data_IF_088663941078
#
_entry.id   IF_088663941078
#
_cell.length_a   1.000
_cell.length_b   1.000
_cell.length_c   1.000
_cell.angle_alpha   90.00
_cell.angle_beta   90.00
_cell.angle_gamma   90.00
#
_symmetry.space_group_name_H-M   'P 1'
#
loop_
_entity.id
_entity.type
_entity.pdbx_description
1 polymer ?
#
# COMPACT_ATOMS: atom_id res chain seq x y z
N UNK A 1 -41.51 -51.41 5.89
CA UNK A 1 -41.83 -50.37 6.35
C UNK A 1 -40.64 -49.54 6.78
N UNK A 2 -39.58 -49.78 7.00
CA UNK A 2 -38.62 -49.50 7.19
C UNK A 2 -37.83 -48.38 5.65
N UNK A 3 -37.99 -49.32 5.17
CA UNK A 3 -36.99 -48.84 3.31
C UNK A 3 -38.26 -47.84 2.68
N UNK A 4 -39.25 -47.85 2.87
CA UNK A 4 -40.50 -46.72 2.56
C UNK A 4 -40.28 -45.40 3.00
N UNK A 5 -40.14 -45.66 4.18
CA UNK A 5 -39.64 -44.04 5.23
C UNK A 5 -38.05 -43.92 4.73
N UNK A 6 -37.27 -44.91 4.38
CA UNK A 6 -36.23 -43.66 4.28
C UNK A 6 -36.53 -43.23 2.60
N UNK A 7 -37.00 -43.40 1.45
CA UNK A 7 -37.22 -43.49 0.28
C UNK A 7 -38.10 -42.07 0.49
N UNK A 8 -39.22 -41.55 1.30
CA UNK A 8 -39.66 -40.60 1.56
C UNK A 8 -39.07 -40.12 2.61
N UNK A 9 -37.90 -39.94 3.44
CA UNK A 9 -37.02 -38.91 4.13
C UNK A 9 -36.16 -38.40 3.18
N UNK A 10 -35.39 -38.79 1.98
CA UNK A 10 -34.68 -38.60 0.63
C UNK A 10 -35.06 -37.42 0.11
N UNK A 11 -36.83 -37.92 -0.18
CA UNK A 11 -37.50 -37.14 -1.29
C UNK A 11 -37.54 -35.76 -0.82
N UNK A 12 -38.07 -35.59 0.80
CA UNK A 12 -38.25 -34.44 1.32
C UNK A 12 -36.91 -33.60 1.40
N UNK A 13 -35.52 -34.15 1.55
CA UNK A 13 -34.59 -33.37 1.74
C UNK A 13 -33.35 -32.76 0.35
N UNK A 14 -34.04 -33.58 -0.62
CA UNK A 14 -34.16 -32.79 -1.85
C UNK A 14 -35.17 -32.03 -2.39
N UNK A 15 -36.07 -31.78 -1.51
CA UNK A 15 -37.07 -30.89 -2.40
C UNK A 15 -36.65 -29.29 -1.54
N UNK A 16 -35.96 -29.74 -0.52
CA UNK A 16 -35.83 -28.42 0.20
C UNK A 16 -34.65 -27.57 -0.09
N UNK A 17 -33.52 -28.42 -1.23
CA UNK A 17 -32.32 -27.77 -1.73
C UNK A 17 -32.74 -26.76 -2.58
N UNK A 18 -33.87 -26.44 -3.40
CA UNK A 18 -34.42 -25.79 -4.97
C UNK A 18 -34.91 -24.49 -4.48
N UNK A 19 -34.65 -24.24 -3.69
CA UNK A 19 -35.30 -22.68 -3.21
C UNK A 19 -34.12 -21.74 -2.11
N UNK A 20 -33.09 -21.99 -2.82
CA UNK A 20 -32.27 -20.72 -2.84
C UNK A 20 -32.56 -20.12 -3.78
N UNK A 21 -33.62 -18.92 -3.25
CA UNK A 21 -34.20 -18.13 -4.50
C UNK A 21 -32.48 -16.85 -3.89
N UNK A 22 -32.00 -16.80 -5.51
CA UNK A 22 -31.06 -15.45 -5.35
C UNK A 22 -31.11 -14.64 -4.14
N UNK A 23 -31.11 -14.67 -3.18
CA UNK A 23 -30.60 -13.31 -2.17
C UNK A 23 -31.21 -12.17 -2.89
N UNK A 24 -33.09 -11.64 -2.97
CA UNK A 24 -32.96 -10.80 -3.41
C UNK A 24 -32.92 -9.88 -2.15
N UNK A 25 -31.97 -8.40 -2.07
CA UNK A 25 -31.92 -7.00 -0.86
C UNK A 25 -33.51 -7.25 -0.68
N UNK A 26 -33.67 -7.06 0.54
CA UNK A 26 -34.82 -7.19 1.05
C UNK A 26 -34.86 -5.61 1.00
N UNK A 27 -36.05 -4.93 -0.03
CA UNK A 27 -35.97 -3.44 0.21
C UNK A 27 -37.73 -3.13 0.59
N UNK A 28 -37.85 -4.36 1.29
CA UNK A 28 -39.51 -4.52 1.87
C UNK A 28 -40.16 -3.62 0.24
N UNK A 29 -39.94 -4.00 -1.11
CA UNK A 29 -40.89 -3.97 -1.78
C UNK A 29 -40.49 -2.21 -2.39
N UNK A 30 -39.42 -1.81 -1.83
CA UNK A 30 -39.40 -0.24 -2.39
C UNK A 30 -38.43 -0.61 -3.70
N UNK A 31 -38.22 0.04 -4.88
CA UNK A 31 -37.45 0.16 -5.93
C UNK A 31 -36.15 1.69 -5.59
N UNK A 32 -35.27 0.94 -5.16
CA UNK A 32 -34.19 2.24 -5.24
C UNK A 32 -34.16 2.82 -6.35
N UNK A 33 -33.82 4.26 -6.28
CA UNK A 33 -33.88 4.59 -7.55
C UNK A 33 -32.60 5.88 -7.47
N UNK A 34 -32.44 6.08 -9.03
CA UNK A 34 -31.05 6.51 -8.84
C UNK A 34 -31.47 7.35 -9.95
N UNK A 35 -30.37 9.27 -10.45
CA UNK A 35 -30.35 9.94 -10.72
C UNK A 35 -28.81 10.15 -11.86
N UNK A 36 -28.53 10.02 -12.86
CA UNK A 36 -27.86 10.10 -13.50
C UNK A 36 -27.38 11.32 -14.47
N UNK A 37 -26.34 12.14 -13.61
CA UNK A 37 -26.53 13.64 -14.59
C UNK A 37 -25.10 13.63 -15.64
N UNK A 38 -25.02 13.03 -16.69
CA UNK A 38 -24.21 13.08 -17.57
C UNK A 38 -23.94 14.90 -17.78
N UNK A 39 -25.02 15.51 -17.68
CA UNK A 39 -24.83 17.07 -18.33
C UNK A 39 -24.01 17.70 -16.98
N UNK A 40 -23.39 17.09 -16.24
CA UNK A 40 -22.85 18.25 -15.10
C UNK A 40 -21.25 17.04 -14.72
N UNK A 41 -20.36 17.08 -15.25
CA UNK A 41 -19.23 16.41 -15.40
C UNK A 41 -18.55 17.00 -13.92
N UNK A 42 -18.49 15.91 -12.42
CA UNK A 42 -17.55 16.11 -11.41
C UNK A 42 -15.95 16.17 -11.58
N UNK A 43 -15.38 16.12 -10.66
CA UNK A 43 -13.86 15.87 -10.52
C UNK A 43 -13.44 14.63 -11.19
N UNK A 44 -12.73 14.68 -12.15
CA UNK A 44 -12.09 13.59 -12.75
C UNK A 44 -11.32 12.50 -11.74
N UNK A 45 -11.44 11.37 -11.50
CA UNK A 45 -10.82 10.07 -10.82
C UNK A 45 -9.45 10.00 -11.14
N UNK A 46 -8.63 10.34 -10.26
CA UNK A 46 -6.87 9.69 -10.14
C UNK A 46 -6.96 7.84 -10.78
N UNK A 47 -6.33 7.87 -11.66
CA UNK A 47 -5.78 6.02 -11.38
C UNK A 47 -5.28 5.78 -10.23
N UNK A 48 -4.51 7.00 -9.47
CA UNK A 48 -4.00 6.57 -8.10
C UNK A 48 -4.21 6.11 -7.51
N UNK A 49 -5.80 6.33 -7.00
CA UNK A 49 -6.66 5.28 -6.15
C UNK A 49 -6.31 3.99 -6.36
N UNK A 50 -6.10 3.08 -7.66
CA UNK A 50 -5.71 1.95 -7.84
C UNK A 50 -3.93 1.64 -7.32
N UNK A 51 -3.68 2.60 -6.86
CA UNK A 51 -2.23 1.93 -6.36
C UNK A 51 -2.16 0.81 -5.43
N UNK A 52 -1.30 0.00 -6.07
CA UNK A 52 -0.76 -1.58 -4.89
C UNK A 52 0.01 -1.33 -3.94
N UNK A 53 0.30 -2.16 -2.95
CA UNK A 53 1.21 -2.52 -1.75
C UNK A 53 1.83 -3.07 -1.77
N UNK A 54 3.18 -3.42 -2.20
CA UNK A 54 3.73 -4.75 -1.69
C UNK A 54 4.77 -4.50 -0.63
N UNK A 55 4.56 -4.99 0.74
CA UNK A 55 5.67 -4.83 1.76
C UNK A 55 6.86 -6.15 1.43
N UNK A 56 8.33 -6.67 2.09
CA UNK A 56 8.33 -7.43 2.18
C UNK A 56 8.28 -7.87 3.89
N UNK A 57 6.92 -8.91 3.41
CA UNK A 57 6.01 -9.61 4.58
C UNK A 57 5.39 -10.87 3.85
N UNK A 58 5.89 -11.91 4.53
CA UNK A 58 5.45 -13.66 4.55
C UNK A 58 6.05 -13.96 3.02
N UNK A 59 5.01 -14.29 2.22
CA UNK A 59 5.00 -14.71 0.88
C UNK A 59 4.98 -13.49 -0.15
N UNK A 60 4.37 -12.03 -0.15
CA UNK A 60 4.24 -11.16 -0.49
C UNK A 60 5.20 -10.89 -1.49
N UNK A 61 6.66 -10.87 -1.53
CA UNK A 61 7.56 -10.72 -2.38
C UNK A 61 7.76 -12.07 -2.77
N UNK A 62 8.58 -12.70 -1.84
CA UNK A 62 9.07 -14.06 -2.30
C UNK A 62 8.35 -15.05 -2.54
N UNK A 63 8.34 -15.25 -3.45
CA UNK A 63 7.35 -16.62 -3.77
C UNK A 63 5.76 -16.05 -4.20
N UNK A 64 5.27 -14.92 -4.07
CA UNK A 64 4.07 -14.40 -4.40
C UNK A 64 4.60 -13.57 -5.76
N UNK A 65 5.96 -12.96 -5.93
CA UNK A 65 6.47 -11.66 -7.40
C UNK A 65 7.76 -12.55 -7.20
N UNK A 66 8.58 -12.29 -6.81
CA UNK A 66 10.45 -12.89 -6.94
C UNK A 66 10.44 -14.62 -6.81
N UNK A 67 10.67 -15.12 -7.82
CA UNK A 67 11.00 -16.66 -7.28
C UNK A 67 12.92 -17.17 -7.71
N UNK A 68 13.47 -15.80 -8.60
CA UNK A 68 14.70 -15.84 -8.68
C UNK A 68 15.06 -16.90 -9.47
N UNK A 69 15.67 -18.08 -9.42
CA UNK A 69 16.47 -19.01 -10.49
C UNK A 69 15.86 -19.74 -10.73
N UNK A 70 14.69 -20.44 -9.81
CA UNK A 70 13.56 -21.25 -9.89
C UNK A 70 13.09 -21.43 -11.26
N UNK A 71 13.75 -22.93 -12.23
CA UNK A 71 13.35 -23.26 -13.23
C UNK A 71 11.86 -23.67 -13.29
N UNK A 72 11.75 -23.98 -12.39
CA UNK A 72 10.03 -24.86 -11.99
C UNK A 72 8.66 -23.71 -12.72
N UNK A 73 9.39 -22.60 -11.96
CA UNK A 73 8.22 -21.22 -12.02
C UNK A 73 8.63 -20.66 -13.20
N UNK A 74 7.81 -20.63 -14.45
CA UNK A 74 8.50 -19.37 -15.49
C UNK A 74 8.06 -18.02 -15.03
N UNK A 75 9.51 -17.34 -15.37
CA UNK A 75 9.97 -16.34 -14.82
C UNK A 75 10.68 -15.56 -15.89
N UNK A 76 10.50 -14.32 -15.78
CA UNK A 76 11.54 -13.34 -16.12
C UNK A 76 12.48 -12.35 -15.12
N UNK A 77 13.62 -12.96 -15.44
CA UNK A 77 14.46 -11.98 -14.36
C UNK A 77 13.86 -12.10 -13.07
N UNK A 78 14.02 -13.11 -12.65
CA UNK A 78 13.26 -13.97 -11.25
C UNK A 78 11.77 -13.20 -10.98
N UNK A 79 11.14 -12.51 -11.70
CA UNK A 79 9.76 -12.60 -11.38
C UNK A 79 8.86 -13.55 -11.99
N UNK A 80 8.18 -13.82 -11.40
CA UNK A 80 6.92 -15.09 -12.00
C UNK A 80 6.33 -14.38 -12.98
N UNK A 81 5.97 -14.57 -14.12
CA UNK A 81 5.70 -14.62 -15.67
C UNK A 81 3.77 -14.40 -15.36
N UNK A 82 3.08 -15.37 -14.22
CA UNK A 82 1.72 -15.22 -14.14
C UNK A 82 1.78 -14.10 -13.68
N UNK A 83 2.00 -13.73 -12.38
CA UNK A 83 1.21 -12.53 -11.54
C UNK A 83 1.75 -11.52 -12.61
N UNK A 84 3.47 -11.04 -12.52
CA UNK A 84 3.03 -9.96 -13.58
C UNK A 84 2.28 -9.66 -14.82
N UNK A 85 1.82 -11.23 -15.43
CA UNK A 85 0.97 -10.97 -16.44
C UNK A 85 -0.41 -10.03 -16.02
N UNK A 86 -0.62 -10.48 -14.54
CA UNK A 86 -2.04 -10.28 -13.84
C UNK A 86 -1.89 -8.67 -13.61
N UNK A 87 -1.30 -8.37 -13.21
CA UNK A 87 -0.51 -6.77 -12.95
C UNK A 87 -0.82 -5.87 -13.91
N UNK A 88 0.01 -6.34 -14.87
CA UNK A 88 -0.44 -5.93 -16.44
C UNK A 88 -1.62 -5.32 -16.63
N UNK A 89 -2.84 -6.87 -16.66
CA UNK A 89 -3.94 -6.62 -17.48
C UNK A 89 -4.93 -5.61 -16.33
N UNK A 90 -4.40 -5.81 -15.22
CA UNK A 90 -4.83 -4.89 -13.80
C UNK A 90 -4.42 -3.20 -14.74
N UNK A 91 -3.59 -3.00 -15.37
CA UNK A 91 -3.44 -1.77 -15.54
C UNK A 91 -2.95 -1.27 -13.96
N UNK A 92 -2.02 -1.94 -13.48
CA UNK A 92 -1.84 -1.13 -12.14
C UNK A 92 -0.34 0.09 -12.71
N UNK A 93 -1.16 0.98 -11.98
CA UNK A 93 -0.58 2.15 -12.45
C UNK A 93 0.77 2.81 -11.39
N UNK A 94 0.78 2.06 -9.92
CA UNK A 94 1.76 2.82 -9.05
C UNK A 94 1.81 1.73 -8.13
N UNK A 95 3.03 1.44 -7.54
CA UNK A 95 3.36 -0.30 -6.82
C UNK A 95 3.85 0.57 -5.38
N UNK A 96 3.76 0.68 -4.13
CA UNK A 96 4.31 1.38 -3.13
C UNK A 96 5.33 0.17 -2.59
N UNK A 97 6.51 0.42 -1.98
CA UNK A 97 7.49 -0.73 -1.35
C UNK A 97 8.97 0.07 -0.78
N UNK A 98 9.62 -0.13 0.08
CA UNK A 98 9.10 -1.71 0.72
C UNK A 98 8.30 -2.10 1.74
N UNK A 99 7.74 -0.85 2.01
CA UNK A 99 6.26 -1.11 2.77
C UNK A 99 6.18 -1.03 4.08
N UNK A 100 5.11 -0.26 4.78
CA UNK A 100 4.35 -0.60 6.05
C UNK A 100 5.70 -0.60 7.14
N UNK A 101 5.73 -1.14 8.28
CA UNK A 101 6.77 -1.42 9.14
C UNK A 101 7.84 -2.10 8.96
N UNK A 102 7.91 -2.22 7.49
CA UNK A 102 9.39 -2.93 7.05
C UNK A 102 10.20 -1.78 6.89
N UNK A 103 9.78 -0.92 5.62
CA UNK A 103 10.19 0.40 5.27
C UNK A 103 11.42 1.29 6.59
N UNK A 104 10.47 1.31 7.88
CA UNK A 104 11.23 2.23 8.93
C UNK A 104 12.11 1.13 9.82
N UNK A 105 12.50 0.05 9.24
CA UNK A 105 13.87 -0.75 9.57
C UNK A 105 14.61 -1.01 8.36
N UNK A 106 14.33 -0.90 6.93
CA UNK A 106 14.94 -1.06 5.72
C UNK A 106 15.89 0.19 5.40
N UNK A 107 17.11 -0.51 5.26
CA UNK A 107 18.36 0.25 5.49
C UNK A 107 18.94 0.32 3.76
N UNK A 108 18.41 0.99 2.33
CA UNK A 108 18.61 0.44 0.98
C UNK A 108 20.06 -0.05 0.30
N UNK A 109 21.16 0.79 1.53
CA UNK A 109 22.34 -0.15 0.81
C UNK A 109 22.79 -1.45 0.86
N UNK A 110 21.65 -2.10 1.65
CA UNK A 110 21.85 -3.83 1.98
C UNK A 110 21.52 -4.43 0.85
N UNK A 111 20.12 -3.46 0.33
CA UNK A 111 19.24 -4.19 -1.29
C UNK A 111 20.38 -4.00 -2.29
N UNK A 112 21.27 -3.30 -2.76
CA UNK A 112 21.96 -2.83 -3.58
C UNK A 112 23.66 -3.78 -3.74
N UNK A 113 23.88 -3.70 -4.86
CA UNK A 113 25.12 -4.36 -5.07
C UNK A 113 25.08 -5.81 -5.26
N UNK A 114 25.94 -6.69 -5.27
CA UNK A 114 26.43 -8.04 -5.90
C UNK A 114 24.95 -8.93 -5.23
N UNK A 115 24.31 -9.59 -5.22
CA UNK A 115 23.40 -10.56 -4.43
C UNK A 115 23.78 -11.17 -2.85
N UNK A 116 25.14 -12.14 -3.72
CA UNK A 116 26.09 -12.82 -2.86
C UNK A 116 26.53 -12.34 -1.48
N UNK A 117 26.47 -10.85 -1.78
CA UNK A 117 26.95 -9.95 -0.66
C UNK A 117 26.03 -9.06 0.01
N UNK A 118 25.01 -8.95 -0.31
CA UNK A 118 23.61 -8.79 0.64
C UNK A 118 23.33 -9.34 1.80
N UNK A 119 23.31 -8.54 3.12
CA UNK A 119 23.23 -9.04 4.18
C UNK A 119 22.27 -9.50 4.12
N UNK A 120 21.89 -10.67 5.19
CA UNK A 120 20.85 -11.21 5.58
C UNK A 120 20.08 -10.76 6.75
N UNK A 121 18.87 -10.22 6.82
CA UNK A 121 18.54 -9.49 8.24
C UNK A 121 17.16 -10.28 8.83
N UNK A 122 16.54 -9.69 9.77
CA UNK A 122 15.42 -10.76 10.33
C UNK A 122 14.30 -9.16 10.28
N UNK A 123 13.47 -10.25 9.73
CA UNK A 123 12.27 -9.14 9.73
C UNK A 123 11.28 -9.66 10.84
N UNK A 124 11.68 -8.82 11.89
CA UNK A 124 11.38 -8.50 13.22
C UNK A 124 9.42 -8.64 13.61
N UNK A 125 9.02 -7.70 12.64
CA UNK A 125 7.69 -7.69 13.04
C UNK A 125 6.80 -8.48 12.04
N UNK A 126 7.50 -9.01 10.91
CA UNK A 126 6.71 -10.59 10.27
C UNK A 126 7.01 -11.78 10.41
N UNK A 127 7.08 -12.23 11.86
CA UNK A 127 7.29 -13.70 12.34
C UNK A 127 8.87 -13.86 12.50
N UNK A 128 9.54 -12.87 12.52
CA UNK A 128 11.34 -13.06 12.66
C UNK A 128 12.42 -13.86 11.62
N UNK A 129 11.18 -14.04 10.71
CA UNK A 129 12.02 -14.57 9.51
C UNK A 129 13.63 -13.95 8.68
N UNK A 130 14.20 -14.61 7.92
CA UNK A 130 15.23 -14.21 7.50
C UNK A 130 14.80 -13.48 6.17
N UNK A 131 15.36 -12.18 6.27
CA UNK A 131 15.38 -11.37 5.04
C UNK A 131 16.34 -11.59 4.29
N UNK A 132 16.41 -11.89 2.92
CA UNK A 132 17.72 -12.33 2.30
C UNK A 132 18.55 -10.64 1.59
N UNK A 133 17.45 -9.89 1.19
CA UNK A 133 17.50 -8.79 0.64
C UNK A 133 18.12 -9.18 -0.84
N UNK A 134 17.49 -10.08 -1.60
CA UNK A 134 17.50 -10.16 -2.83
C UNK A 134 16.49 -9.80 -4.00
N UNK A 135 15.53 -9.14 -3.47
CA UNK A 135 14.92 -8.02 -3.71
C UNK A 135 15.04 -6.62 -3.08
N UNK A 136 15.79 -6.27 -3.85
CA UNK A 136 16.20 -4.85 -3.70
C UNK A 136 15.73 -3.34 -4.34
N UNK A 137 16.29 -2.16 -4.26
CA UNK A 137 16.13 -1.17 -5.00
C UNK A 137 16.55 -1.99 -6.81
N UNK A 138 17.23 -2.04 -7.53
CA UNK A 138 17.43 -2.42 -8.71
C UNK A 138 16.06 -3.78 -8.98
N UNK A 139 16.14 -4.67 -8.50
CA UNK A 139 15.03 -5.81 -8.74
C UNK A 139 13.61 -5.19 -8.49
N UNK A 140 13.27 -4.28 -7.43
CA UNK A 140 12.23 -3.28 -7.31
C UNK A 140 11.68 -2.93 -9.02
N UNK A 141 12.59 -2.03 -9.03
CA UNK A 141 12.54 -1.28 -10.73
C UNK A 141 12.66 -2.19 -12.04
N UNK A 142 12.95 -3.16 -12.00
CA UNK A 142 12.79 -3.83 -12.75
C UNK A 142 11.06 -5.13 -12.52
N UNK A 143 10.87 -5.03 -10.87
CA UNK A 143 8.99 -5.27 -11.66
C UNK A 143 8.48 -4.10 -12.16
N UNK A 144 8.80 -3.26 -11.74
CA UNK A 144 7.77 -1.76 -12.55
C UNK A 144 7.56 -1.70 -13.80
N UNK A 145 8.78 -2.18 -14.54
CA UNK A 145 9.40 -2.05 -15.91
C UNK A 145 8.73 -3.37 -16.35
N UNK A 146 8.58 -4.74 -15.78
CA UNK A 146 7.68 -5.78 -16.08
C UNK A 146 6.13 -5.17 -15.86
N UNK A 147 6.02 -4.27 -15.25
CA UNK A 147 4.17 -4.34 -15.14
C UNK A 147 3.95 -3.20 -15.65
N UNK A 148 4.74 -2.48 -16.05
CA UNK A 148 4.64 -0.92 -15.88
C UNK A 148 4.20 0.21 -15.27
N UNK A 149 4.12 -0.03 -14.07
CA UNK A 149 3.60 0.34 -13.21
C UNK A 149 5.24 1.57 -12.57
N UNK A 150 4.50 2.45 -12.34
CA UNK A 150 5.56 3.89 -11.71
C UNK A 150 5.72 3.56 -9.77
N UNK A 151 6.95 4.30 -9.54
CA UNK A 151 7.76 3.73 -8.08
C UNK A 151 6.77 4.72 -7.33
N UNK A 152 6.15 4.20 -6.01
CA UNK A 152 6.17 4.84 -5.08
C UNK A 152 7.33 4.05 -4.15
N UNK A 153 8.18 4.77 -3.53
CA UNK A 153 9.26 4.48 -2.21
C UNK A 153 8.62 5.27 -1.55
N UNK A 154 8.84 3.95 -0.43
CA UNK A 154 8.74 4.50 1.19
C UNK A 154 9.88 4.01 1.85
N UNK A 155 10.39 5.52 2.31
CA UNK A 155 11.36 5.91 2.65
C UNK A 155 11.24 5.55 4.74
N UNK A 156 12.95 5.25 4.60
CA UNK A 156 12.62 5.17 6.20
C UNK A 156 13.40 6.17 7.18
N UNK A 157 12.20 6.80 7.86
CA UNK A 157 12.20 7.70 9.26
C UNK A 157 12.84 7.05 10.38
N UNK A 158 11.64 5.88 10.67
CA UNK A 158 12.28 5.42 12.16
C UNK A 158 13.26 5.51 12.49
N UNK A 159 14.46 4.69 12.44
CA UNK A 159 15.94 4.09 12.64
C UNK A 159 16.21 4.93 11.49
N UNK A 160 16.71 5.20 10.27
CA UNK A 160 17.16 5.87 9.00
C UNK A 160 17.69 6.73 9.26
N UNK A 161 18.46 7.73 8.56
CA UNK A 161 18.88 9.47 8.83
C UNK A 161 18.26 10.03 7.79
N UNK A 162 18.15 11.44 7.49
CA UNK A 162 17.85 12.31 6.51
C UNK A 162 19.25 12.32 5.49
N UNK A 163 20.07 11.80 5.34
CA UNK A 163 21.11 11.77 4.72
C UNK A 163 20.92 10.25 4.04
N UNK A 164 21.04 9.03 4.54
CA UNK A 164 20.37 7.88 4.07
C UNK A 164 19.57 7.97 3.12
N UNK A 165 17.91 8.64 3.18
CA UNK A 165 17.26 9.04 2.95
C UNK A 165 17.90 10.18 1.35
N UNK A 166 18.23 10.71 1.50
CA UNK A 166 18.36 12.09 0.33
C UNK A 166 19.20 10.87 -0.10
N UNK A 167 20.31 10.03 0.12
CA UNK A 167 21.34 9.49 -1.01
C UNK A 167 20.71 8.19 -1.72
N UNK A 168 19.15 7.95 -0.99
CA UNK A 168 18.65 6.57 -2.41
C UNK A 168 18.31 7.56 -3.16
N UNK A 169 17.19 8.91 -2.92
CA UNK A 169 16.63 9.64 -3.80
C UNK A 169 18.36 9.68 -4.95
N UNK A 170 19.12 10.10 -4.72
CA UNK A 170 19.74 10.36 -5.80
C UNK A 170 20.89 9.45 -6.20
N UNK A 171 20.81 8.27 -5.83
CA UNK A 171 21.22 6.93 -5.96
C UNK A 171 19.94 6.44 -7.20
N UNK A 172 18.48 7.05 -7.18
CA UNK A 172 17.99 6.19 -7.67
C UNK A 172 17.66 7.39 -9.17
N UNK A 173 18.24 8.52 -9.01
CA UNK A 173 17.64 9.89 -9.73
C UNK A 173 18.73 10.50 -10.27
N UNK A 174 19.79 10.63 -9.86
CA UNK A 174 20.95 11.67 -10.19
C UNK A 174 21.32 11.00 -11.77
N UNK A 175 21.53 11.80 -13.03
CA UNK A 175 22.06 11.62 -13.84
C UNK A 175 24.04 11.47 -14.12
N UNK A 176 24.17 11.86 -12.97
CA UNK A 176 25.80 11.99 -12.81
C UNK A 176 26.47 11.78 -11.27
N UNK A 177 27.37 12.23 -11.03
CA UNK A 177 27.81 11.90 -9.19
C UNK A 177 28.27 10.35 -9.08
N UNK A 178 28.99 10.46 -7.83
CA UNK A 178 29.46 9.24 -7.38
C UNK A 178 28.28 8.26 -7.32
N UNK A 179 27.15 8.21 -6.76
CA UNK A 179 25.34 7.56 -6.63
C UNK A 179 25.77 7.09 -7.88
N UNK A 180 25.40 7.66 -8.59
CA UNK A 180 24.79 7.82 -10.10
C UNK A 180 25.60 5.93 -10.63
N UNK A 181 27.12 6.37 -10.53
CA UNK A 181 28.67 5.84 -11.23
C UNK A 181 28.21 4.57 -10.24
N UNK A 182 27.80 4.80 -8.91
CA UNK A 182 27.62 3.03 -8.20
C UNK A 182 26.54 2.22 -8.80
N UNK A 183 25.25 3.25 -8.94
CA UNK A 183 24.17 2.50 -9.70
C UNK A 183 24.19 1.84 -10.81
N UNK A 184 25.07 2.92 -11.93
CA UNK A 184 25.60 2.14 -13.20
C UNK A 184 26.62 0.47 -13.27
N UNK A 185 27.53 0.88 -12.14
CA UNK A 185 28.03 -0.50 -11.78
C UNK A 185 27.67 -1.45 -11.24
N UNK A 186 26.20 -1.46 -10.35
CA UNK A 186 25.52 -2.36 -10.12
C UNK A 186 24.81 -2.75 -11.19
N UNK A 187 24.56 -2.50 -12.84
CA UNK A 187 24.12 -2.76 -13.98
C UNK A 187 22.41 -1.61 -14.37
N UNK A 188 22.78 -0.59 -13.71
CA UNK A 188 21.99 0.02 -14.46
C UNK A 188 22.51 1.46 -14.83
N UNK A 189 23.04 2.40 -15.86
CA UNK A 189 23.39 3.20 -16.24
C UNK A 189 21.91 4.77 -16.17
N UNK A 190 21.17 4.55 -16.45
CA UNK A 190 20.07 5.64 -16.65
C UNK A 190 19.58 6.10 -15.31
N UNK A 191 19.42 7.30 -14.92
CA UNK A 191 18.55 7.33 -13.99
C UNK A 191 16.94 6.49 -14.08
N UNK A 192 16.90 6.19 -13.15
CA UNK A 192 15.15 5.90 -12.85
C UNK A 192 14.19 6.73 -12.60
N UNK A 193 12.99 7.53 -12.90
CA UNK A 193 11.89 8.18 -12.36
C UNK A 193 11.34 7.51 -10.96
N UNK A 194 11.40 8.33 -10.00
CA UNK A 194 10.33 8.31 -8.87
C UNK A 194 9.89 9.68 -8.25
N UNK A 195 8.10 8.86 -8.91
CA UNK A 195 7.17 10.05 -8.72
C UNK A 195 6.75 10.19 -7.51
N UNK A 196 6.76 9.02 -6.84
CA UNK A 196 6.30 9.33 -5.30
C UNK A 196 7.05 8.74 -4.64
N UNK A 197 7.14 9.24 -3.42
CA UNK A 197 8.14 9.19 -1.58
C UNK A 197 7.23 9.55 -1.06
N UNK A 198 7.23 8.20 -0.05
CA UNK A 198 7.13 8.29 1.31
C UNK A 198 7.91 8.64 2.34
N UNK A 199 7.82 9.61 3.56
CA UNK A 199 8.71 10.38 4.54
C UNK A 199 8.30 9.88 5.90
N UNK A 200 8.84 8.29 6.22
CA UNK A 200 8.00 7.00 7.27
C UNK A 200 7.37 6.88 6.78
N UNK A 201 6.55 5.99 7.32
CA UNK A 201 5.66 4.74 7.62
C UNK A 201 5.03 4.67 8.91
N UNK A 202 3.90 5.00 9.24
CA UNK A 202 2.94 4.66 10.71
C UNK A 202 4.11 5.41 11.45
N UNK A 203 4.22 6.61 11.86
CA UNK A 203 5.16 6.77 12.16
C UNK A 203 4.27 7.17 14.44
N UNK A 204 3.54 6.95 14.51
CA UNK A 204 2.59 6.66 15.04
C UNK A 204 2.52 5.20 16.26
N UNK A 205 3.58 4.43 15.58
CA UNK A 205 2.83 3.08 15.97
C UNK A 205 4.54 2.12 15.79
N UNK A 206 4.74 0.98 14.72
CA UNK A 206 5.81 0.34 14.30
C UNK A 206 7.23 1.38 13.82
N UNK A 207 6.69 2.97 13.35
CA UNK A 207 7.65 3.66 12.71
C UNK A 207 8.30 4.65 14.01
N UNK A 208 7.99 4.40 14.99
CA UNK A 208 9.01 5.06 16.08
C UNK A 208 7.95 5.75 17.52
N UNK A 209 6.90 5.19 17.76
CA UNK A 209 5.58 5.28 18.72
C UNK A 209 5.76 6.95 18.74
N UNK A 210 5.59 7.80 17.76
CA UNK A 210 5.81 9.42 17.73
C UNK A 210 4.56 10.08 18.09
N UNK A 211 4.96 10.95 19.00
CA UNK A 211 3.56 12.07 19.27
C UNK A 211 3.13 12.41 17.62
N UNK A 212 2.40 13.70 17.30
CA UNK A 212 2.08 13.94 16.27
C UNK A 212 3.22 14.87 15.92
N UNK A 213 3.16 15.94 16.81
CA UNK A 213 3.78 17.26 16.49
C UNK A 213 5.22 16.66 15.91
N UNK A 214 5.85 15.86 17.12
CA UNK A 214 6.73 15.43 17.00
C UNK A 214 7.52 14.55 15.29
N UNK A 215 6.60 13.68 15.01
CA UNK A 215 5.94 13.20 13.85
C UNK A 215 6.40 14.50 12.74
N UNK A 216 5.47 15.40 12.89
CA UNK A 216 5.37 16.15 12.33
C UNK A 216 6.88 17.37 12.28
N UNK A 217 7.50 17.15 12.87
CA UNK A 217 8.74 18.23 12.92
C UNK A 217 10.45 17.34 12.47
N UNK A 218 10.00 15.74 12.34
CA UNK A 218 11.10 14.94 11.80
C UNK A 218 10.44 14.69 10.35
N UNK A 219 9.26 15.08 10.09
CA UNK A 219 8.93 15.03 8.65
C UNK A 219 9.52 15.55 7.72
N UNK A 220 9.11 17.25 8.47
CA UNK A 220 9.69 18.28 7.81
C UNK A 220 11.50 18.52 7.53
N UNK A 221 11.57 18.08 8.38
CA UNK A 221 13.42 17.70 8.68
C UNK A 221 14.06 16.51 7.38
N UNK A 222 13.31 15.31 7.46
CA UNK A 222 13.62 14.82 6.22
C UNK A 222 12.97 15.05 4.79
N UNK A 223 12.06 15.81 4.46
CA UNK A 223 11.68 16.11 3.52
C UNK A 223 12.18 17.10 3.11
N UNK A 224 12.87 17.81 3.66
CA UNK A 224 14.06 18.88 3.36
C UNK A 224 14.91 18.25 1.94
N UNK A 225 15.75 17.11 2.65
CA UNK A 225 16.60 16.44 1.53
C UNK A 225 15.87 15.72 1.20
N UNK A 226 14.23 15.30 0.50
CA UNK A 226 14.50 14.74 -0.63
C UNK A 226 14.13 16.08 -1.50
N UNK A 227 15.21 15.68 -2.45
CA UNK A 227 15.47 16.89 -3.96
C UNK A 227 14.95 15.94 -4.89
N UNK A 228 14.26 16.30 -5.81
CA UNK A 228 13.94 16.24 -7.35
C UNK A 228 15.22 16.69 -8.07
N UNK A 229 15.67 15.39 -8.91
CA UNK A 229 16.64 16.17 -10.18
C UNK A 229 16.13 17.52 -10.99
N UNK A 230 16.70 18.43 -11.10
CA UNK A 230 16.02 19.29 -12.11
C UNK A 230 15.69 18.98 -13.33
N UNK A 231 14.16 20.02 -13.14
CA UNK A 231 13.25 19.53 -14.19
C UNK A 231 12.18 18.55 -13.83
N UNK A 232 12.31 17.88 -12.89
CA UNK A 232 11.46 16.72 -12.35
C UNK A 232 11.13 17.14 -10.92
N UNK A 233 10.01 15.94 -10.71
CA UNK A 233 8.79 16.76 -9.21
C UNK A 233 9.23 15.16 -9.07
N UNK A 234 9.28 15.00 -7.38
CA UNK A 234 8.93 14.11 -6.63
C UNK A 234 7.92 14.69 -5.73
N UNK A 235 6.68 13.78 -5.70
CA UNK A 235 5.56 13.91 -4.67
C UNK A 235 6.04 13.17 -2.92
N UNK A 236 6.37 14.42 -2.52
CA UNK A 236 6.29 14.00 -0.86
C UNK A 236 5.34 13.68 -0.19
N UNK A 237 4.88 12.46 0.31
CA UNK A 237 3.71 11.76 1.06
C UNK A 237 4.53 11.97 2.79
N UNK A 238 2.94 12.45 3.53
CA UNK A 238 3.74 12.43 5.02
C UNK A 238 3.09 10.69 5.57
N UNK A 239 4.01 10.26 6.06
CA UNK A 239 3.18 9.67 7.30
C UNK A 239 2.06 10.06 7.91
N UNK A 240 0.44 9.67 7.40
CA UNK A 240 -0.47 10.54 7.88
C UNK A 240 -1.42 9.67 8.98
N UNK A 241 -2.74 9.93 9.55
CA UNK A 241 -3.11 9.29 10.46
C UNK A 241 -3.37 7.64 10.60
N UNK A 242 -3.58 7.54 11.38
CA UNK A 242 -4.36 6.00 11.65
C UNK A 242 -6.04 6.05 11.65
N UNK A 243 -6.72 5.88 11.32
CA UNK A 243 -7.92 5.31 11.22
C UNK A 243 -8.94 7.21 11.46
N UNK A 244 -8.90 7.37 12.72
CA UNK A 244 -9.78 8.70 13.66
C UNK A 244 -9.08 10.07 14.13
N UNK A 245 -7.59 9.58 14.05
CA UNK A 245 -6.83 10.17 15.16
C UNK A 245 -6.47 11.82 13.86
N UNK A 246 -7.76 12.21 14.42
CA UNK A 246 -7.30 13.79 13.43
C UNK A 246 -6.75 14.52 14.27
N UNK A 247 -6.17 14.20 15.32
CA UNK A 247 -4.65 15.35 15.64
C UNK A 247 -3.73 15.07 15.44
N UNK A 248 -3.21 13.94 14.54
CA UNK A 248 -2.62 13.74 13.69
C UNK A 248 -2.53 14.45 12.08
N UNK A 249 -3.61 14.06 11.45
CA UNK A 249 -3.98 15.30 10.10
C UNK A 249 -3.60 16.69 10.74
N UNK A 250 -4.59 17.03 12.01
CA UNK A 250 -4.13 18.96 12.12
C UNK A 250 -2.70 18.79 12.27
N UNK A 251 -2.29 18.14 12.81
CA UNK A 251 -0.33 18.79 13.35
C UNK A 251 0.42 18.50 12.02
N UNK A 252 0.18 17.46 11.18
CA UNK A 252 0.73 17.34 10.35
C UNK A 252 0.39 18.56 9.20
N UNK A 253 -0.54 19.11 9.13
CA UNK A 253 -0.88 20.11 8.25
C UNK A 253 -0.40 20.86 8.39
N UNK A 254 -0.45 21.60 10.00
CA UNK A 254 -0.30 22.76 10.72
C UNK A 254 1.13 23.17 10.39
N UNK A 255 1.91 22.21 10.57
CA UNK A 255 3.64 22.17 10.68
C UNK A 255 4.24 21.95 9.82
N UNK A 256 3.63 21.22 8.78
CA UNK A 256 4.79 20.71 7.55
C UNK A 256 4.29 20.58 6.43
N UNK A 257 2.77 21.02 5.86
CA UNK A 257 2.17 21.01 4.65
C UNK A 257 3.30 21.72 3.51
N UNK A 258 3.81 22.99 4.14
CA UNK A 258 4.02 23.52 2.97
C UNK A 258 5.35 22.83 2.52
N UNK A 259 6.04 21.50 2.79
CA UNK A 259 6.87 20.96 1.87
C UNK A 259 6.13 19.41 1.19
N UNK A 260 4.95 18.95 1.53
CA UNK A 260 4.85 18.31 1.21
C UNK A 260 4.10 18.22 0.06
N UNK A 261 3.35 16.90 -0.73
CA UNK A 261 2.12 17.09 -1.68
C UNK A 261 1.20 16.38 -1.63
N UNK A 262 1.30 15.34 -0.12
CA UNK A 262 0.10 14.80 0.36
C UNK A 262 0.33 14.44 1.84
N UNK A 263 -0.60 13.57 2.49
CA UNK A 263 -0.70 13.16 4.05
C UNK A 263 -1.20 12.17 3.65
N UNK A 264 -0.59 11.00 4.03
CA UNK A 264 -1.51 9.22 4.10
C UNK A 264 -2.72 9.28 4.84
N UNK A 265 -3.34 8.04 4.71
CA UNK A 265 -4.16 8.00 6.15
C UNK A 265 -4.47 6.04 5.70
N UNK A 266 -4.31 5.35 6.82
CA UNK A 266 -4.23 4.56 6.99
C UNK A 266 -5.58 3.60 7.51
N UNK A 267 -6.66 2.99 6.99
CA UNK A 267 -7.87 2.54 7.63
C UNK A 267 -8.28 0.56 7.38
N UNK A 268 -8.00 0.08 8.04
CA UNK A 268 -7.98 -1.34 7.64
C UNK A 268 -9.86 -1.76 8.39
N UNK A 269 -10.77 -2.76 7.90
CA UNK A 269 -11.71 -3.39 8.28
C UNK A 269 -11.59 -4.24 8.97
N UNK A 270 -11.57 -4.72 10.08
CA UNK A 270 -11.53 -5.86 11.22
C UNK A 270 -12.85 -6.09 11.49
N UNK A 271 -13.55 -7.30 11.04
CA UNK A 271 -15.06 -7.37 11.74
C UNK A 271 -14.83 -8.26 12.55
N UNK A 272 -15.72 -8.36 13.90
CA UNK A 272 -15.63 -9.17 14.51
C UNK A 272 -14.90 -8.35 15.98
N UNK A 273 -15.09 -7.21 16.43
CA UNK A 273 -14.33 -6.89 17.44
C UNK A 273 -13.17 -6.30 17.60
N UNK A 274 -12.29 -5.67 16.25
CA UNK A 274 -11.62 -5.07 16.27
C UNK A 274 -10.28 -5.76 15.98
N UNK A 275 -9.33 -5.27 17.03
CA UNK A 275 -7.87 -6.03 17.04
C UNK A 275 -7.93 -6.82 18.39
N UNK A 276 -6.72 -7.74 18.16
CA UNK A 276 -6.62 -8.26 16.89
C UNK A 276 -7.20 -8.73 16.02
N UNK A 277 -6.91 -8.76 14.89
CA UNK A 277 -8.18 -9.32 14.03
C UNK A 277 -8.43 -10.67 14.20
N UNK A 278 -9.45 -11.41 14.48
CA UNK A 278 -10.21 -12.32 14.77
C UNK A 278 -11.30 -13.04 13.94
N UNK A 279 -11.88 -12.49 13.08
CA UNK A 279 -12.82 -12.60 12.08
C UNK A 279 -12.01 -13.69 10.69
N UNK A 280 -12.62 -15.01 10.91
CA UNK A 280 -12.46 -15.69 9.61
C UNK A 280 -12.29 -14.95 8.02
N UNK A 281 -11.43 -15.55 7.60
CA UNK A 281 -12.08 -15.00 6.00
C UNK A 281 -12.57 -15.82 4.79
N UNK A 282 -13.02 -17.21 5.48
CA UNK A 282 -14.41 -17.98 4.50
C UNK A 282 -15.23 -18.37 5.79
N UNK A 283 -16.23 -18.91 5.48
CA UNK A 283 -16.98 -19.82 6.26
C UNK A 283 -17.79 -18.54 7.35
N UNK A 284 -17.78 -17.34 7.20
CA UNK A 284 -18.59 -16.60 7.86
C UNK A 284 -20.25 -16.34 7.62
N UNK A 285 -21.04 -15.83 8.26
CA UNK A 285 -22.36 -15.93 8.19
C UNK A 285 -23.04 -14.35 7.72
N UNK A 286 -24.10 -14.20 7.44
CA UNK A 286 -24.79 -13.00 7.45
C UNK A 286 -24.19 -11.66 8.07
N UNK A 287 -23.81 -12.35 9.51
CA UNK A 287 -23.80 -11.01 10.36
C UNK A 287 -22.13 -10.98 9.93
N UNK A 288 -21.25 -11.90 9.79
CA UNK A 288 -20.12 -11.06 9.42
C UNK A 288 -19.74 -10.76 8.41
N UNK A 289 -20.60 -10.61 7.11
CA UNK A 289 -20.64 -10.21 5.79
C UNK A 289 -21.47 -8.19 5.82
N UNK A 290 -22.25 -8.48 6.67
CA UNK A 290 -22.96 -6.92 7.32
C UNK A 290 -21.63 -6.24 7.82
N UNK A 291 -21.18 -6.68 8.29
CA UNK A 291 -20.11 -6.08 9.72
C UNK A 291 -18.78 -5.65 8.71
N UNK A 292 -18.45 -6.43 8.02
CA UNK A 292 -17.30 -5.89 7.22
C UNK A 292 -17.99 -4.94 6.46
N UNK A 293 -19.09 -4.73 5.29
CA UNK A 293 -19.54 -3.72 4.82
C UNK A 293 -19.51 -2.77 5.43
N UNK A 294 -20.19 -2.27 6.84
CA UNK A 294 -20.39 -1.43 7.35
C UNK A 294 -19.11 -0.90 7.98
N UNK A 295 -18.26 -1.71 8.34
CA UNK A 295 -16.75 -1.04 8.32
C UNK A 295 -16.25 -0.38 6.82
N UNK A 296 -16.60 -1.31 5.93
CA UNK A 296 -15.75 -0.63 4.57
C UNK A 296 -16.47 1.31 4.15
N UNK A 297 -17.40 0.67 4.62
CA UNK A 297 -18.70 2.56 4.54
C UNK A 297 -18.07 3.53 5.11
N UNK A 298 -17.57 3.10 6.75
CA UNK A 298 -16.70 3.98 7.37
C UNK A 298 -15.55 4.63 6.69
N UNK A 299 -15.19 4.20 5.37
CA UNK A 299 -14.11 5.50 5.10
C UNK A 299 -14.47 6.62 4.36
N UNK A 300 -15.90 6.78 4.27
CA UNK A 300 -16.33 7.85 3.71
C UNK A 300 -16.31 9.01 4.86
N UNK A 301 -16.66 8.94 5.99
CA UNK A 301 -16.54 9.63 7.40
C UNK A 301 -14.90 9.82 7.69
N UNK A 302 -14.41 8.71 7.70
CA UNK A 302 -12.65 9.07 7.82
C UNK A 302 -12.42 10.48 6.57
N UNK A 303 -12.62 10.18 5.44
CA UNK A 303 -12.25 10.77 4.50
C UNK A 303 -12.95 12.25 4.17
N UNK A 304 -13.89 12.32 4.85
CA UNK A 304 -14.79 13.57 5.51
C UNK A 304 -13.49 14.69 6.10
N UNK A 305 -14.17 13.85 7.34
CA UNK A 305 -13.38 14.38 8.06
C UNK A 305 -12.05 14.69 8.15
N UNK A 306 -11.09 13.96 7.90
CA UNK A 306 -9.87 14.60 7.16
C UNK A 306 -9.55 15.36 6.78
N UNK A 307 -10.53 15.12 5.40
CA UNK A 307 -10.52 16.67 4.42
C UNK A 307 -10.81 17.79 4.61
N UNK A 308 -11.26 17.43 5.97
CA UNK A 308 -12.59 19.03 6.21
C UNK A 308 -11.45 19.65 7.07
N UNK A 309 -10.30 18.91 8.11
CA UNK A 309 -9.46 19.26 8.78
C UNK A 309 -8.40 19.97 7.72
N UNK A 310 -7.94 19.45 6.53
CA UNK A 310 -6.78 19.61 5.89
C UNK A 310 -6.99 21.02 5.20
N UNK A 311 -8.71 21.48 4.67
CA UNK A 311 -9.00 22.01 4.27
C UNK A 311 -9.18 23.37 5.31
N UNK A 312 -8.83 23.38 6.39
CA UNK A 312 -8.43 25.14 7.45
C UNK A 312 -6.96 25.06 7.17
N UNK A 313 -6.07 24.78 6.76
CA UNK A 313 -4.57 24.41 5.90
C UNK A 313 -4.32 24.58 4.70
N UNK A 314 -4.74 24.06 3.97
CA UNK A 314 -4.92 23.86 2.42
C UNK A 314 -5.99 24.46 1.68
N UNK A 315 -6.86 25.26 1.58
CA UNK A 315 -8.20 25.22 0.72
C UNK A 315 -8.26 25.08 -0.42
N UNK A 316 -6.59 25.34 -1.21
CA UNK A 316 -6.75 25.19 -2.70
C UNK A 316 -6.39 23.69 -2.71
N UNK A 317 -6.29 22.89 -1.87
CA UNK A 317 -6.36 21.43 -1.73
C UNK A 317 -5.09 21.15 -2.49
N UNK A 318 -3.96 21.55 -2.78
CA UNK A 318 -2.78 21.58 -3.30
C UNK A 318 -2.22 19.81 -2.36
N UNK A 319 -2.24 19.50 -1.20
CA UNK A 319 -2.15 18.19 -0.42
C UNK A 319 -2.75 17.18 -0.31
N UNK A 320 -3.01 16.19 -1.48
CA UNK A 320 -4.33 15.55 -1.29
C UNK A 320 -4.08 14.44 -0.26
N UNK A 321 -5.04 13.56 -0.14
CA UNK A 321 -5.23 13.03 0.96
C UNK A 321 -4.65 11.26 0.42
N UNK A 322 -3.85 10.56 0.47
CA UNK A 322 -3.41 9.55 -0.08
C UNK A 322 -4.08 8.20 0.99
N UNK A 323 -4.87 7.34 0.87
CA UNK A 323 -5.19 6.13 1.46
C UNK A 323 -4.11 5.23 0.60
N UNK A 324 -3.63 4.47 1.38
CA UNK A 324 -2.30 4.27 0.94
C UNK A 324 -1.74 2.98 2.05
#
# INVERSE_FOLDING_TARGET
MIKTLRRAAMALLLSTVAIAGAAQADTAGQPTSATIRADKPGPVYDKLIFTQFAEHLGNGVYGGLWVGNDKTIPNTNGFRNDVVAALRNLSVPVIRWPGGCFADEYHWREGIGPKAKRPVKVNTHWGGVTEPNTVGTHEFFELLRQVGAEAYIAGNVGNGTPQEMAEWVEYMTAPAGSLAEERARNGHKEPWKVPYFGVGNELWGCGGNMRAEYAADVTRRYATFVKAPAGTKIVKIAAGANVSDYDWTEAMMKIAAGQLDAVSLHYYVHPAGGWPPRAPAVDFDETGWADALAGAMRMDELITKHSAIMDKYDPQKRVFLAVD
#
